data_IF_037083257557
#
_entry.id   IF_037083257557
#
_cell.length_a   1.000
_cell.length_b   1.000
_cell.length_c   1.000
_cell.angle_alpha   90.00
_cell.angle_beta   90.00
_cell.angle_gamma   90.00
#
_symmetry.space_group_name_H-M   'P 1'
#
loop_
_entity.id
_entity.type
_entity.pdbx_description
1 polymer ?
#
# COMPACT_ATOMS: atom_id res chain seq x y z
N UNK A 1 9.48 -25.07 5.69
CA UNK A 1 7.76 -24.40 6.50
C UNK A 1 7.62 -23.28 5.27
N UNK A 2 6.95 -23.80 4.17
CA UNK A 2 6.26 -22.87 3.21
C UNK A 2 5.61 -21.90 3.98
N UNK A 3 6.20 -20.56 4.67
CA UNK A 3 6.00 -19.30 5.24
C UNK A 3 5.17 -19.02 3.57
N UNK A 4 3.15 -18.95 3.88
CA UNK A 4 2.16 -18.98 2.54
C UNK A 4 2.55 -17.37 2.81
N UNK A 5 2.87 -17.03 1.52
CA UNK A 5 3.25 -15.94 0.88
C UNK A 5 2.14 -14.98 1.05
N UNK A 6 1.16 -15.51 1.71
CA UNK A 6 -0.21 -14.67 1.35
C UNK A 6 -0.42 -13.78 2.49
N UNK A 7 -0.94 -12.46 1.45
CA UNK A 7 -0.75 -11.20 1.58
C UNK A 7 -2.36 -10.90 2.41
N UNK A 8 -2.86 -10.08 3.35
CA UNK A 8 -4.04 -9.90 3.68
C UNK A 8 -4.53 -8.38 3.69
N UNK A 9 -5.90 -8.01 3.24
CA UNK A 9 -6.58 -6.99 3.15
C UNK A 9 -7.53 -6.55 4.49
N UNK A 10 -7.81 -5.37 4.42
CA UNK A 10 -8.78 -4.83 5.49
C UNK A 10 -10.26 -5.14 4.25
N UNK A 11 -11.19 -5.88 5.27
CA UNK A 11 -12.36 -5.93 4.99
C UNK A 11 -12.92 -4.33 4.32
N UNK A 12 -12.69 -3.89 5.36
CA UNK A 12 -13.30 -2.45 5.28
C UNK A 12 -12.10 -1.68 4.63
N UNK A 13 -12.45 -0.42 3.53
CA UNK A 13 -11.24 0.42 3.69
C UNK A 13 -10.91 1.32 4.48
N UNK A 14 -9.84 1.31 5.19
CA UNK A 14 -9.55 2.70 6.05
C UNK A 14 -10.02 3.91 5.58
N UNK A 15 -9.90 4.99 6.60
CA UNK A 15 -10.09 6.12 6.00
C UNK A 15 -8.88 7.45 7.37
N UNK A 16 -8.68 8.59 6.41
CA UNK A 16 -7.32 9.18 6.82
C UNK A 16 -6.27 8.85 7.08
N UNK A 17 -5.57 9.29 8.16
CA UNK A 17 -4.36 8.52 8.63
C UNK A 17 -4.15 7.39 8.13
N UNK A 18 -5.01 6.61 8.91
CA UNK A 18 -5.18 4.98 8.36
C UNK A 18 -4.79 4.91 7.40
N UNK A 19 -5.44 4.96 6.12
CA UNK A 19 -5.65 4.98 5.19
C UNK A 19 -4.32 5.46 4.38
N UNK A 20 -3.79 6.41 4.83
CA UNK A 20 -2.18 6.63 3.96
C UNK A 20 -1.24 5.99 4.37
N UNK A 21 -1.27 5.50 6.12
CA UNK A 21 -0.10 4.56 6.34
C UNK A 21 -0.81 2.87 5.70
N UNK A 22 -1.83 2.92 5.38
CA UNK A 22 -2.29 1.35 4.89
C UNK A 22 -1.89 1.51 3.52
N UNK A 23 -2.03 2.26 2.24
CA UNK A 23 -1.45 2.84 1.13
C UNK A 23 0.04 2.52 1.43
N UNK A 24 0.56 3.64 2.33
CA UNK A 24 2.54 2.85 2.30
C UNK A 24 2.80 1.40 2.39
N UNK A 25 2.32 0.70 3.41
CA UNK A 25 2.46 -0.69 3.57
C UNK A 25 1.82 -1.16 2.82
N UNK A 26 0.76 -1.16 1.73
CA UNK A 26 0.67 -1.77 0.31
C UNK A 26 1.80 -1.68 -0.11
N UNK A 27 2.56 -0.38 -0.66
CA UNK A 27 3.41 -0.12 -1.58
C UNK A 27 4.49 -0.82 -1.11
N UNK A 28 4.82 -0.84 -0.20
CA UNK A 28 6.25 -1.83 0.37
C UNK A 28 6.28 -3.17 0.37
N UNK A 29 5.14 -3.81 1.16
CA UNK A 29 4.66 -5.54 0.89
C UNK A 29 4.75 -6.01 -0.52
N UNK A 30 4.50 -5.24 -1.38
CA UNK A 30 4.43 -5.51 -2.67
C UNK A 30 5.90 -5.08 -3.59
N UNK A 31 6.57 -4.21 -2.81
CA UNK A 31 7.22 -4.09 -3.10
C UNK A 31 7.12 -2.63 -4.87
N UNK A 32 5.77 -2.57 -4.70
CA UNK A 32 5.63 -1.44 -5.77
C UNK A 32 6.17 -0.10 -5.49
N UNK A 33 6.75 0.41 -4.00
CA UNK A 33 8.06 1.09 -3.95
C UNK A 33 9.14 1.54 -4.13
N UNK A 34 9.85 -0.32 -5.31
CA UNK A 34 10.63 -0.29 -6.38
C UNK A 34 10.29 -0.39 -7.12
N UNK A 35 9.11 0.05 -7.83
CA UNK A 35 9.10 -0.04 -9.29
C UNK A 35 8.44 -0.95 -9.88
N UNK A 36 8.36 -2.10 -9.34
CA UNK A 36 7.31 -3.71 -9.39
C UNK A 36 6.01 -3.41 -9.59
N UNK A 37 5.60 -3.89 -10.62
CA UNK A 37 4.16 -4.53 -10.92
C UNK A 37 3.52 -5.13 -9.73
N UNK A 38 2.22 -5.20 -9.56
CA UNK A 38 1.54 -5.56 -8.79
C UNK A 38 0.00 -5.40 -8.80
N UNK A 39 -0.87 -6.55 -9.11
CA UNK A 39 -2.48 -6.59 -9.04
C UNK A 39 -3.00 -5.40 -8.04
N UNK A 40 -2.60 -4.16 -7.68
CA UNK A 40 -2.97 -3.24 -6.71
C UNK A 40 -4.81 -3.27 -6.08
N UNK A 41 -5.91 -3.27 -7.67
CA UNK A 41 -7.10 -3.62 -7.47
C UNK A 41 -7.14 -5.08 -6.39
N UNK A 42 -6.35 -6.06 -5.62
CA UNK A 42 -6.88 -6.97 -5.32
C UNK A 42 -6.49 -6.45 -3.36
N UNK A 43 -5.96 -4.86 -3.65
CA UNK A 43 -5.99 -4.37 -1.83
C UNK A 43 -7.21 -3.02 -2.18
N UNK A 44 -6.86 -2.26 -3.22
CA UNK A 44 -7.79 -1.50 -2.97
C UNK A 44 -8.49 -1.20 -4.33
N UNK A 45 -9.64 -0.56 -4.53
CA UNK A 45 -10.71 -0.47 -5.71
C UNK A 45 -10.49 0.77 -5.89
N UNK A 46 -10.29 1.64 -5.14
CA UNK A 46 -10.40 3.49 -5.65
C UNK A 46 -8.90 3.84 -5.37
N UNK A 47 -8.09 3.89 -6.95
CA UNK A 47 -6.92 4.48 -7.29
C UNK A 47 -7.09 5.23 -8.13
N UNK A 48 -7.57 5.66 -8.58
CA UNK A 48 -8.00 6.97 -10.02
C UNK A 48 -7.16 7.78 -10.19
N UNK A 49 -7.57 8.86 -8.94
CA UNK A 49 -6.78 9.90 -8.44
C UNK A 49 -5.14 10.03 -9.28
N UNK A 50 -4.69 8.47 -8.67
CA UNK A 50 -2.84 8.41 -8.47
C UNK A 50 -2.63 7.71 -10.51
N UNK A 51 -3.72 7.16 -10.87
CA UNK A 51 -3.66 6.93 -12.26
C UNK A 51 -3.58 8.55 -12.78
N UNK A 52 -4.98 9.07 -12.30
CA UNK A 52 -4.65 10.68 -13.07
C UNK A 52 -3.81 11.23 -12.90
N UNK A 53 -2.74 11.40 -11.88
CA UNK A 53 -1.94 12.29 -11.57
C UNK A 53 -0.45 12.05 -11.93
N UNK A 54 -0.52 10.33 -12.65
CA UNK A 54 0.37 10.12 -13.10
C UNK A 54 1.62 9.87 -12.19
N UNK A 55 1.08 8.93 -10.84
CA UNK A 55 1.43 8.59 -9.62
C UNK A 55 1.67 7.02 -9.88
N UNK A 56 0.43 6.24 -10.39
CA UNK A 56 0.84 5.01 -10.53
C UNK A 56 0.73 4.79 -12.33
N UNK A 57 0.99 3.60 -12.80
CA UNK A 57 0.89 3.85 -14.29
C UNK A 57 0.32 2.11 -14.56
N UNK A 58 -0.18 1.76 -15.66
CA UNK A 58 -0.65 0.00 -15.40
C UNK A 58 0.20 -0.43 -16.46
N UNK A 59 0.33 -1.57 -16.47
CA UNK A 59 1.56 -2.10 -17.39
C UNK A 59 1.39 -4.09 -17.31
N UNK A 60 2.32 -4.49 -18.01
CA UNK A 60 2.21 -5.89 -17.75
C UNK A 60 2.55 -6.30 -16.30
N UNK A 61 1.66 -7.66 -15.86
CA UNK A 61 1.57 -7.92 -14.34
C UNK A 61 1.16 -6.56 -13.84
N UNK A 62 0.68 -5.50 -13.87
CA UNK A 62 -0.65 -4.88 -13.42
C UNK A 62 -0.43 -3.21 -12.92
N UNK A 63 0.20 -2.87 -12.34
CA UNK A 63 -0.03 -1.49 -11.52
C UNK A 63 1.28 -1.08 -10.63
N UNK A 64 2.47 -0.01 -11.43
CA UNK A 64 3.29 0.42 -10.91
C UNK A 64 3.35 1.49 -10.28
N UNK A 65 4.62 1.72 -8.96
CA UNK A 65 4.94 3.38 -9.41
C UNK A 65 5.39 3.96 -10.93
N UNK A 66 5.20 5.19 -10.83
CA UNK A 66 6.35 6.18 -11.54
C UNK A 66 7.12 6.64 -10.27
N UNK A 67 8.45 7.37 -11.64
CA UNK A 67 9.32 8.20 -10.55
C UNK A 67 8.55 8.85 -9.97
N UNK A 68 7.76 9.94 -10.69
CA UNK A 68 6.71 11.27 -9.76
C UNK A 68 5.81 10.29 -8.40
N UNK A 69 5.58 9.28 -8.60
CA UNK A 69 4.97 8.54 -8.04
C UNK A 69 5.79 8.08 -6.66
N UNK A 70 6.80 7.27 -7.36
CA UNK A 70 7.64 6.75 -5.51
C UNK A 70 8.49 8.14 -4.48
N UNK A 71 8.35 9.16 -5.91
CA UNK A 71 9.13 10.77 -4.53
C UNK A 71 7.75 10.86 -4.10
N UNK A 72 6.50 10.85 -4.39
CA UNK A 72 4.89 11.33 -3.68
C UNK A 72 4.67 10.74 -2.71
N UNK A 73 4.88 9.55 -2.87
CA UNK A 73 4.64 8.87 -1.60
C UNK A 73 6.07 8.58 -0.26
N UNK A 74 7.05 8.45 -1.01
CA UNK A 74 8.25 8.91 -0.28
C UNK A 74 8.03 10.08 0.92
N UNK A 75 7.19 11.55 -0.35
CA UNK A 75 7.57 12.54 0.74
C UNK A 75 6.15 12.50 2.08
N UNK A 76 5.94 11.58 2.12
CA UNK A 76 5.10 11.13 3.18
C UNK A 76 5.14 10.83 4.68
N UNK A 77 6.68 10.74 4.36
CA UNK A 77 7.39 10.18 5.20
C UNK A 77 8.45 11.75 6.33
N UNK A 78 7.95 12.80 5.56
CA UNK A 78 8.56 13.80 5.95
C UNK A 78 7.96 14.36 6.87
N UNK A 79 8.25 15.46 7.83
CA UNK A 79 7.64 16.15 9.09
C UNK A 79 6.80 16.96 8.77
N UNK A 80 6.88 18.13 7.53
CA UNK A 80 5.99 18.37 7.33
C UNK A 80 4.68 18.26 5.93
N UNK A 81 4.73 16.94 6.03
CA UNK A 81 3.94 16.62 4.59
C UNK A 81 2.34 16.63 5.23
N UNK A 82 1.33 17.60 4.90
CA UNK A 82 0.10 17.11 5.40
C UNK A 82 -0.32 15.43 5.76
N UNK A 83 -0.12 14.97 4.74
CA UNK A 83 -0.58 13.27 4.84
C UNK A 83 0.54 12.47 5.53
N UNK A 84 1.17 13.37 6.81
CA UNK A 84 2.29 12.25 7.24
C UNK A 84 1.81 11.09 7.39
N UNK A 85 2.97 9.90 7.66
CA UNK A 85 2.65 8.90 7.81
C UNK A 85 4.43 8.25 8.61
N UNK A 86 4.02 7.71 9.81
CA UNK A 86 5.15 7.14 10.75
C UNK A 86 5.70 6.18 10.44
N UNK A 87 6.92 5.74 10.37
CA UNK A 87 7.77 4.65 10.03
C UNK A 87 7.62 3.28 10.68
N UNK A 88 6.79 3.33 12.30
CA UNK A 88 6.57 2.82 13.17
C UNK A 88 5.44 1.75 12.70
N UNK A 89 4.19 2.90 12.33
CA UNK A 89 2.55 2.26 12.01
C UNK A 89 3.30 1.39 11.06
N UNK A 90 3.31 1.86 9.92
CA UNK A 90 3.82 1.00 8.60
C UNK A 90 4.37 0.25 8.85
N UNK A 91 5.63 -0.29 9.51
CA UNK A 91 5.65 -1.68 9.91
C UNK A 91 5.02 -2.36 10.57
N UNK A 92 4.08 -1.76 11.39
CA UNK A 92 3.37 -2.31 12.23
C UNK A 92 1.82 -2.94 11.40
N UNK A 93 1.75 -1.56 10.12
CA UNK A 93 0.74 -2.61 8.97
C UNK A 93 1.23 -3.56 7.95
N UNK A 94 2.61 -3.54 8.05
CA UNK A 94 3.36 -4.77 7.20
C UNK A 94 3.42 -5.98 7.85
N UNK A 95 3.34 -6.52 9.03
CA UNK A 95 3.05 -7.51 9.99
C UNK A 95 1.42 -7.92 9.68
N UNK A 96 0.35 -7.07 10.06
CA UNK A 96 -0.56 -6.93 9.71
C UNK A 96 -1.36 -7.58 8.15
N UNK A 97 -0.83 -7.25 7.35
CA UNK A 97 -1.11 -7.40 6.10
C UNK A 97 -0.09 -8.76 5.76
N UNK A 98 1.03 -9.26 6.41
CA UNK A 98 1.43 -10.83 6.39
C UNK A 98 1.11 -11.69 7.31
N UNK A 99 0.41 -11.08 8.42
CA UNK A 99 -0.39 -12.18 9.27
C UNK A 99 -1.83 -12.35 9.25
N UNK A 100 -2.40 -11.45 8.85
CA UNK A 100 -3.99 -11.47 8.94
C UNK A 100 -4.13 -11.00 10.32
N UNK A 101 -3.19 -10.15 10.79
CA UNK A 101 -3.80 -10.34 12.22
C UNK A 101 -3.72 -8.97 12.63
N UNK A 102 -4.43 -7.97 13.49
CA UNK A 102 -4.43 -6.50 14.00
C UNK A 102 -5.90 -6.07 13.89
N UNK A 103 -5.91 -4.74 14.09
CA UNK A 103 -6.71 -4.23 14.17
C UNK A 103 -7.51 -4.10 12.98
N UNK A 104 -9.18 -4.34 13.35
CA UNK A 104 -10.30 -4.60 12.07
C UNK A 104 -10.01 -5.93 11.41
N UNK A 105 -11.01 -6.27 10.56
CA UNK A 105 -11.10 -7.45 9.99
C UNK A 105 -10.08 -7.71 8.73
N UNK A 106 -9.62 -8.63 8.51
CA UNK A 106 -8.75 -8.97 7.95
C UNK A 106 -9.14 -10.17 6.95
N UNK A 107 -8.86 -10.03 5.64
CA UNK A 107 -9.03 -10.88 4.19
C UNK A 107 -7.96 -11.62 3.36
N UNK A 108 -7.61 -12.78 3.46
CA UNK A 108 -6.83 -13.13 2.68
C UNK A 108 -7.03 -12.76 0.97
N UNK A 109 -5.98 -12.64 0.72
CA UNK A 109 -5.97 -12.33 -0.69
C UNK A 109 -5.63 -13.39 -1.93
N UNK A 110 -6.41 -13.25 -2.76
CA UNK A 110 -6.55 -14.90 -3.81
C UNK A 110 -6.04 -14.47 -4.99
#
# INVERSE_FOLDING_TARGET
MDSDNRLHKLAVMPAGRRMWTYMAAILEVTEMNQGKPFTLKQFMVNFQTHLDGGRIESGPGGYRLTRIGQEYFQARYQAGNPQRVERAAVEQMIICIRSGVGEGEWIALT
#
